data_IF_873240665827
#
_entry.id   IF_873240665827
#
_cell.length_a   1.000
_cell.length_b   1.000
_cell.length_c   1.000
_cell.angle_alpha   90.00
_cell.angle_beta   90.00
_cell.angle_gamma   90.00
#
_symmetry.space_group_name_H-M   'P 1'
#
loop_
_entity.id
_entity.type
_entity.pdbx_description
1 polymer ?
#
# COMPACT_ATOMS: atom_id res chain seq x y z
N UNK A 1 2.14 -1.82 -10.35
CA UNK A 1 3.42 -0.55 -10.16
C UNK A 1 3.44 0.91 -10.28
N UNK A 2 3.27 1.51 -9.76
CA UNK A 2 2.49 3.22 -9.84
C UNK A 2 3.78 3.27 -10.66
N UNK A 3 3.81 2.99 -11.95
CA UNK A 3 4.80 4.11 -12.85
C UNK A 3 4.47 5.52 -13.76
N UNK A 4 5.08 6.47 -12.49
CA UNK A 4 4.90 7.07 -12.53
C UNK A 4 5.69 8.40 -14.32
N UNK A 5 5.69 9.15 -14.96
CA UNK A 5 6.40 9.75 -16.12
C UNK A 5 7.67 10.09 -15.19
N UNK A 6 8.87 10.52 -16.01
CA UNK A 6 9.74 10.85 -15.36
C UNK A 6 9.88 12.34 -15.33
N UNK A 7 9.10 12.56 -13.93
CA UNK A 7 8.64 14.34 -13.93
C UNK A 7 9.98 14.57 -13.29
N UNK A 8 10.79 16.19 -13.49
CA UNK A 8 11.54 17.06 -12.73
C UNK A 8 10.65 17.27 -10.93
N UNK A 9 11.97 17.00 -10.53
CA UNK A 9 11.78 16.70 -8.88
C UNK A 9 10.90 18.12 -8.12
N UNK A 10 10.99 18.99 -8.58
CA UNK A 10 10.27 20.28 -8.21
C UNK A 10 8.83 20.21 -8.61
N UNK A 11 8.40 19.33 -9.83
CA UNK A 11 6.67 19.55 -10.22
C UNK A 11 6.14 18.44 -9.00
N UNK A 12 6.85 17.44 -8.58
CA UNK A 12 6.59 16.56 -7.99
C UNK A 12 6.14 17.18 -6.29
N UNK A 13 6.83 18.45 -5.84
CA UNK A 13 6.75 19.11 -4.75
C UNK A 13 5.22 19.75 -4.29
N UNK A 14 4.88 20.00 -5.95
CA UNK A 14 3.52 20.70 -5.71
C UNK A 14 2.34 19.82 -6.33
N UNK A 15 2.49 18.23 -6.15
CA UNK A 15 1.99 17.23 -6.70
C UNK A 15 0.76 17.15 -5.12
N UNK A 16 -0.70 17.96 -5.21
CA UNK A 16 -1.74 17.20 -4.61
C UNK A 16 -2.62 16.41 -4.38
N UNK A 17 -2.61 16.00 -5.88
CA UNK A 17 -3.23 14.91 -5.42
C UNK A 17 -2.32 13.40 -5.60
N UNK A 18 -3.03 12.80 -4.57
CA UNK A 18 -2.53 11.19 -4.17
C UNK A 18 -1.09 11.45 -3.14
N UNK A 19 -0.60 13.08 -2.52
CA UNK A 19 0.11 13.62 -1.90
C UNK A 19 -0.11 13.02 -0.23
N UNK A 20 0.80 12.99 0.30
CA UNK A 20 0.67 12.91 2.06
C UNK A 20 0.26 14.32 2.24
N UNK A 21 0.53 15.55 1.59
CA UNK A 21 0.15 16.67 2.21
C UNK A 21 -1.29 17.18 2.36
N UNK A 22 -2.28 16.50 1.65
CA UNK A 22 -3.64 16.62 1.95
C UNK A 22 -4.28 16.12 3.23
N UNK A 23 -3.61 14.68 3.63
CA UNK A 23 -3.58 14.14 4.93
C UNK A 23 -2.93 14.71 5.97
N UNK A 24 -1.90 15.37 5.98
CA UNK A 24 -1.23 16.38 7.08
C UNK A 24 -1.68 17.70 7.02
N UNK A 25 -2.47 18.47 6.12
CA UNK A 25 -2.84 19.41 6.15
C UNK A 25 -3.19 20.39 6.92
N UNK A 26 -4.28 19.89 7.74
CA UNK A 26 -4.90 20.09 8.85
C UNK A 26 -4.00 20.19 10.12
N UNK A 27 -3.15 19.40 10.05
CA UNK A 27 -1.79 19.45 11.51
C UNK A 27 -1.02 20.29 11.34
N UNK A 28 -0.89 20.53 9.70
CA UNK A 28 0.31 21.90 9.70
C UNK A 28 -0.41 23.03 10.09
N UNK A 29 -1.78 23.62 9.21
CA UNK A 29 -2.45 24.29 9.40
C UNK A 29 -2.83 24.81 11.06
N UNK A 30 -2.52 23.58 11.95
CA UNK A 30 -3.34 23.77 13.71
C UNK A 30 -1.79 24.07 14.06
N UNK A 31 -0.61 23.72 13.54
CA UNK A 31 0.47 24.00 14.23
C UNK A 31 1.00 25.63 13.40
N UNK A 32 0.80 25.99 12.35
CA UNK A 32 1.24 27.23 11.83
C UNK A 32 0.25 28.34 12.89
N UNK A 33 -0.58 28.41 12.85
CA UNK A 33 -1.84 28.90 14.02
C UNK A 33 -1.31 28.61 15.45
N UNK A 34 -0.95 27.80 15.83
CA UNK A 34 -0.33 27.58 17.02
C UNK A 34 0.65 28.85 17.22
N UNK A 35 1.75 28.91 16.21
CA UNK A 35 2.68 29.43 16.28
C UNK A 35 2.57 30.94 16.48
N UNK A 36 1.58 31.20 15.92
CA UNK A 36 1.33 32.71 15.29
C UNK A 36 0.37 33.00 16.66
N UNK A 37 -0.05 32.15 17.46
CA UNK A 37 -0.46 32.77 18.74
C UNK A 37 0.39 32.77 19.72
N UNK A 38 1.28 31.88 19.65
CA UNK A 38 2.44 32.09 20.57
C UNK A 38 3.60 33.10 20.44
N UNK A 39 3.44 33.68 19.21
CA UNK A 39 4.48 34.83 19.31
C UNK A 39 3.46 36.35 19.38
N UNK A 40 1.79 35.99 19.57
CA UNK A 40 1.12 37.33 19.58
C UNK A 40 0.88 37.43 21.29
N UNK A 41 1.15 35.87 22.31
CA UNK A 41 0.93 35.77 23.47
C UNK A 41 1.87 35.81 23.89
N UNK A 42 3.20 36.20 23.48
CA UNK A 42 4.85 36.38 23.86
C UNK A 42 4.92 37.42 24.83
N UNK A 43 4.35 38.99 24.61
CA UNK A 43 4.86 39.97 25.90
C UNK A 43 4.09 39.72 26.93
N UNK A 44 3.07 38.92 27.22
CA UNK A 44 2.45 38.73 28.45
C UNK A 44 3.08 37.14 28.89
N UNK A 45 3.48 36.27 28.04
CA UNK A 45 4.48 35.50 28.78
C UNK A 45 5.69 35.69 29.67
N UNK A 46 6.23 36.77 29.66
CA UNK A 46 7.54 37.38 30.08
C UNK A 46 7.12 37.83 31.68
N UNK A 47 5.90 38.03 31.75
CA UNK A 47 5.23 38.62 32.78
C UNK A 47 5.02 37.16 34.08
N UNK A 48 5.03 36.12 33.73
CA UNK A 48 3.92 34.83 34.37
C UNK A 48 5.48 34.02 34.56
N UNK A 49 7.27 34.40 34.48
CA UNK A 49 8.37 33.93 35.51
C UNK A 49 8.48 32.27 34.58
N UNK A 50 7.35 31.50 34.01
CA UNK A 50 7.86 30.51 33.47
C UNK A 50 8.77 30.52 32.56
N UNK A 51 9.66 29.52 32.23
CA UNK A 51 10.94 29.43 31.57
C UNK A 51 10.44 27.81 30.97
N UNK A 52 10.11 28.08 29.67
CA UNK A 52 10.25 26.79 28.08
C UNK A 52 11.58 27.22 28.07
N UNK A 53 12.10 26.26 27.63
CA UNK A 53 13.56 25.65 27.56
C UNK A 53 13.58 24.77 26.45
N UNK A 54 14.54 24.61 25.51
CA UNK A 54 14.37 23.86 24.67
C UNK A 54 14.98 22.69 24.91
N UNK A 55 15.69 22.01 25.50
CA UNK A 55 16.28 21.04 25.92
C UNK A 55 15.26 19.84 26.23
N UNK A 56 13.99 19.59 26.74
CA UNK A 56 13.47 18.75 27.01
C UNK A 56 12.67 18.19 25.49
N UNK A 57 12.23 19.28 24.67
CA UNK A 57 11.92 19.32 23.63
C UNK A 57 13.08 18.55 22.30
N UNK A 58 14.46 18.81 22.67
CA UNK A 58 15.61 18.18 21.68
C UNK A 58 15.35 16.62 21.68
N UNK A 59 15.61 16.52 23.33
CA UNK A 59 15.32 14.65 23.66
C UNK A 59 14.48 14.63 23.20
N UNK A 60 13.08 14.71 23.84
CA UNK A 60 12.18 14.10 22.77
C UNK A 60 11.89 14.04 21.39
N UNK A 61 12.58 15.18 20.70
CA UNK A 61 12.90 15.40 19.24
C UNK A 61 13.31 13.65 18.82
N UNK A 62 14.81 13.57 19.55
CA UNK A 62 15.38 12.47 19.21
C UNK A 62 14.69 11.24 19.37
N UNK A 63 13.96 11.18 20.43
CA UNK A 63 13.74 10.01 20.50
C UNK A 63 12.40 9.60 19.66
N UNK A 64 11.42 10.29 19.29
CA UNK A 64 10.33 9.84 18.66
C UNK A 64 11.04 10.03 16.91
N UNK A 65 12.35 10.54 16.52
CA UNK A 65 13.10 10.52 15.22
C UNK A 65 13.79 9.07 15.25
N UNK A 66 14.32 8.87 16.20
CA UNK A 66 14.75 6.85 16.62
C UNK A 66 13.65 6.04 16.35
N UNK A 67 12.64 6.26 16.79
CA UNK A 67 11.40 5.34 16.93
C UNK A 67 10.41 5.48 15.33
N UNK A 68 10.37 6.65 15.20
CA UNK A 68 9.83 6.81 13.61
C UNK A 68 10.99 5.76 12.29
N UNK A 69 12.21 6.10 12.82
CA UNK A 69 13.41 5.27 12.33
C UNK A 69 12.62 3.80 11.68
N UNK A 70 12.46 3.88 13.22
CA UNK A 70 12.57 1.71 13.22
C UNK A 70 11.29 1.41 12.50
N UNK A 71 10.13 2.15 13.05
CA UNK A 71 8.48 1.95 12.71
C UNK A 71 8.71 1.74 11.37
N UNK A 72 9.75 3.25 10.23
CA UNK A 72 9.52 3.49 8.97
C UNK A 72 10.12 2.10 8.26
N UNK A 73 11.29 1.35 8.64
CA UNK A 73 12.07 0.41 7.94
C UNK A 73 11.30 -0.91 7.92
N UNK A 74 10.59 -1.25 9.25
CA UNK A 74 9.69 -1.87 8.98
C UNK A 74 8.31 -2.23 8.58
N UNK A 75 7.69 -0.97 8.20
CA UNK A 75 6.41 -0.64 7.43
C UNK A 75 7.15 -1.07 5.60
N UNK A 76 8.57 -0.28 5.45
CA UNK A 76 9.19 -0.38 4.17
C UNK A 76 9.87 -1.87 4.02
N UNK A 77 9.92 -3.01 4.80
CA UNK A 77 10.40 -4.24 4.91
C UNK A 77 8.94 -5.15 4.53
N UNK A 78 8.02 -4.57 5.16
CA UNK A 78 6.54 -5.39 4.77
C UNK A 78 6.08 -5.18 3.20
N UNK A 79 6.53 -3.55 3.12
CA UNK A 79 5.75 -3.48 1.73
C UNK A 79 6.65 -3.73 0.74
N UNK A 80 8.02 -4.24 0.83
CA UNK A 80 8.70 -4.61 -0.49
C UNK A 80 8.73 -6.23 -0.09
N UNK A 81 8.43 -6.93 0.77
CA UNK A 81 7.91 -8.22 0.77
C UNK A 81 6.86 -8.84 0.15
N UNK A 82 5.58 -8.30 0.25
CA UNK A 82 4.20 -7.95 -0.79
C UNK A 82 4.63 -8.16 -1.73
N UNK A 83 5.61 -7.36 -2.41
CA UNK A 83 6.05 -6.93 -3.57
C UNK A 83 6.53 -7.69 -4.29
N UNK A 84 7.89 -8.64 -3.24
CA UNK A 84 8.36 -9.85 -4.04
C UNK A 84 7.57 -11.02 -3.87
N UNK A 85 6.08 -11.50 -3.15
CA UNK A 85 5.24 -12.96 -3.07
C UNK A 85 4.44 -12.53 -3.94
N UNK A 86 4.26 -11.11 -4.87
CA UNK A 86 3.55 -11.00 -6.01
C UNK A 86 4.43 -10.89 -7.27
N UNK A 87 5.93 -10.94 -7.37
CA UNK A 87 6.58 -11.19 -7.93
C UNK A 87 6.64 -12.47 -8.07
N UNK A 88 6.92 -13.27 -7.40
CA UNK A 88 7.41 -14.76 -6.69
C UNK A 88 6.00 -15.37 -7.79
N UNK A 89 4.64 -15.30 -7.43
CA UNK A 89 3.36 -15.65 -8.30
C UNK A 89 3.79 -15.41 -9.65
N UNK A 90 4.08 -14.52 -10.51
CA UNK A 90 4.39 -14.28 -11.64
C UNK A 90 5.27 -15.37 -12.45
N UNK A 91 6.14 -15.41 -11.72
CA UNK A 91 7.29 -15.95 -11.58
C UNK A 91 7.02 -17.89 -12.24
N UNK A 92 6.02 -18.01 -10.61
CA UNK A 92 5.68 -19.86 -10.72
C UNK A 92 4.89 -19.86 -11.69
N UNK A 93 4.03 -18.98 -11.83
CA UNK A 93 2.92 -19.32 -13.37
C UNK A 93 3.36 -19.25 -14.02
N UNK A 94 4.47 -18.69 -14.45
CA UNK A 94 5.01 -18.71 -15.81
C UNK A 94 6.04 -19.75 -15.84
N UNK A 95 6.28 -20.36 -15.17
CA UNK A 95 7.22 -21.64 -15.01
C UNK A 95 6.35 -22.96 -15.04
N UNK A 96 5.71 -22.86 -14.32
CA UNK A 96 4.17 -23.69 -14.42
C UNK A 96 3.42 -23.91 -16.04
N UNK A 97 3.14 -22.66 -16.58
CA UNK A 97 2.41 -22.52 -17.80
C UNK A 97 3.45 -23.19 -18.98
N UNK A 98 4.73 -23.09 -18.59
CA UNK A 98 5.95 -23.42 -19.53
C UNK A 98 5.70 -25.29 -19.58
N UNK A 99 5.81 -25.16 -18.38
CA UNK A 99 5.74 -27.17 -18.25
C UNK A 99 4.86 -27.50 -18.28
N UNK A 100 3.55 -26.69 -18.38
CA UNK A 100 2.32 -27.58 -18.56
C UNK A 100 2.19 -28.22 -20.17
N UNK A 101 2.64 -26.74 -20.82
CA UNK A 101 2.84 -26.27 -21.72
C UNK A 101 3.66 -27.67 -23.15
N UNK A 102 4.84 -27.86 -22.46
CA UNK A 102 5.88 -29.03 -22.88
C UNK A 102 5.54 -29.98 -22.53
N UNK A 103 4.31 -30.68 -21.67
CA UNK A 103 4.17 -32.01 -21.05
C UNK A 103 2.52 -32.47 -21.98
N UNK A 104 1.72 -31.43 -21.91
CA UNK A 104 0.49 -31.28 -22.37
C UNK A 104 0.41 -31.03 -24.26
N UNK A 105 0.38 -32.64 -24.72
CA UNK A 105 -0.24 -32.16 -26.09
C UNK A 105 -1.43 -31.45 -26.99
N UNK A 106 -2.52 -31.24 -25.67
CA UNK A 106 -3.64 -30.70 -26.15
C UNK A 106 -3.76 -28.92 -26.09
N UNK A 107 -3.97 -28.24 -27.16
CA UNK A 107 -4.20 -27.15 -26.70
C UNK A 107 -5.37 -26.54 -26.01
N UNK A 108 -6.38 -27.14 -25.73
CA UNK A 108 -7.58 -27.06 -24.74
C UNK A 108 -6.98 -27.04 -22.99
N UNK A 109 -6.16 -28.29 -22.92
CA UNK A 109 -5.90 -28.19 -21.68
C UNK A 109 -5.04 -27.06 -21.07
N UNK A 110 -3.87 -26.79 -22.74
CA UNK A 110 -3.38 -25.36 -21.72
C UNK A 110 -3.90 -23.83 -21.27
N UNK A 111 -4.93 -24.20 -22.26
CA UNK A 111 -5.69 -22.83 -22.49
C UNK A 111 -6.51 -22.68 -20.93
N UNK A 112 -6.99 -24.18 -20.74
CA UNK A 112 -7.96 -23.92 -19.32
C UNK A 112 -7.23 -23.98 -17.81
N UNK A 113 -5.92 -24.20 -18.15
CA UNK A 113 -4.88 -24.26 -17.38
C UNK A 113 -4.27 -22.55 -16.98
N UNK A 114 -3.98 -21.99 -18.14
CA UNK A 114 -4.24 -20.67 -18.29
C UNK A 114 -5.10 -19.63 -17.81
N UNK A 115 -6.57 -20.43 -18.15
CA UNK A 115 -7.38 -19.61 -17.31
C UNK A 115 -7.66 -19.60 -16.17
N UNK A 116 -7.78 -20.99 -15.33
CA UNK A 116 -7.24 -20.83 -13.92
C UNK A 116 -6.42 -20.37 -13.36
N UNK A 117 -4.84 -20.35 -13.99
CA UNK A 117 -4.58 -19.07 -13.40
C UNK A 117 -4.21 -17.66 -12.78
N UNK A 118 -5.18 -17.33 -13.92
CA UNK A 118 -5.91 -15.76 -13.93
C UNK A 118 -6.60 -15.62 -13.21
N UNK A 119 -7.65 -16.64 -12.85
CA UNK A 119 -8.30 -16.76 -12.02
C UNK A 119 -8.22 -16.58 -10.79
N UNK A 120 -7.21 -17.58 -10.27
CA UNK A 120 -6.16 -17.11 -9.37
C UNK A 120 -5.92 -16.05 -9.09
N UNK A 121 -5.40 -15.22 -9.68
CA UNK A 121 -4.67 -13.99 -9.34
C UNK A 121 -5.56 -12.99 -9.28
N UNK A 122 -7.01 -13.10 -10.01
CA UNK A 122 -7.96 -12.27 -9.50
C UNK A 122 -8.33 -12.43 -8.08
N UNK A 123 -9.00 -13.78 -7.50
CA UNK A 123 -9.14 -13.87 -6.45
C UNK A 123 -8.66 -13.63 -5.59
N UNK A 124 -7.32 -14.50 -5.39
CA UNK A 124 -6.13 -13.67 -4.54
C UNK A 124 -6.21 -12.05 -4.43
N UNK A 125 -5.90 -11.39 -5.63
CA UNK A 125 -5.93 -9.94 -5.54
C UNK A 125 -7.38 -9.07 -4.71
N UNK A 126 -8.81 -9.45 -5.11
CA UNK A 126 -9.69 -9.19 -4.65
C UNK A 126 -10.15 -9.88 -3.08
N UNK A 127 -9.27 -10.41 -2.71
CA UNK A 127 -9.39 -11.23 -1.16
C UNK A 127 -8.43 -9.97 -0.92
N UNK A 128 -7.73 -10.02 -1.39
CA UNK A 128 -6.84 -9.05 -0.18
C UNK A 128 -7.40 -7.51 -0.50
N UNK A 129 -8.09 -7.44 -1.01
CA UNK A 129 -8.66 -5.69 -1.08
C UNK A 129 -10.13 -5.73 -0.69
N UNK A 130 -11.08 -6.67 0.19
CA UNK A 130 -12.27 -7.27 0.59
C UNK A 130 -13.08 -6.91 -0.43
N UNK A 131 -12.82 -7.06 -1.71
CA UNK A 131 -13.81 -7.00 -3.04
C UNK A 131 -14.43 -7.87 -3.58
N UNK A 132 -15.81 -7.54 -3.87
CA UNK A 132 -16.88 -8.67 -4.64
C UNK A 132 -15.97 -9.83 -5.38
N UNK A 133 -15.98 -10.46 -5.63
CA UNK A 133 -15.01 -11.95 -6.77
C UNK A 133 -15.97 -11.92 -7.78
N UNK A 134 -17.61 -12.46 -7.70
CA UNK A 134 -18.47 -13.01 -8.44
C UNK A 134 -18.58 -12.05 -9.88
N UNK A 135 -18.24 -11.01 -9.90
CA UNK A 135 -19.11 -10.38 -11.31
C UNK A 135 -17.44 -11.11 -12.20
N UNK A 136 -16.34 -10.32 -11.58
CA UNK A 136 -14.75 -10.12 -12.21
C UNK A 136 -14.83 -12.19 -12.53
N UNK A 137 -15.06 -12.99 -12.02
CA UNK A 137 -14.82 -14.79 -11.68
C UNK A 137 -15.71 -14.92 -12.63
N UNK A 138 -16.92 -14.28 -12.89
CA UNK A 138 -17.75 -14.77 -13.61
C UNK A 138 -17.44 -14.54 -15.46
N UNK A 139 -16.61 -14.00 -15.94
CA UNK A 139 -15.71 -13.96 -16.74
C UNK A 139 -15.05 -15.00 -16.94
N UNK A 140 -14.59 -15.79 -16.65
CA UNK A 140 -13.73 -16.65 -16.51
C UNK A 140 -13.62 -17.79 -15.91
N UNK A 141 -15.02 -17.82 -15.74
CA UNK A 141 -15.02 -19.57 -15.27
C UNK A 141 -16.82 -19.62 -15.75
N UNK A 142 -17.20 -21.28 -15.48
CA UNK A 142 -18.49 -21.61 -15.72
C UNK A 142 -19.14 -21.67 -14.21
N UNK A 143 -20.49 -21.03 -14.83
CA UNK A 143 -21.47 -21.09 -13.46
C UNK A 143 -21.14 -22.14 -12.23
N UNK A 144 -21.09 -23.32 -12.82
CA UNK A 144 -20.65 -24.62 -12.14
C UNK A 144 -19.60 -24.10 -11.02
N UNK A 145 -18.43 -23.98 -11.70
CA UNK A 145 -16.82 -23.92 -11.21
C UNK A 145 -16.95 -22.58 -10.26
N UNK A 146 -17.95 -21.06 -10.76
CA UNK A 146 -18.07 -19.87 -10.09
C UNK A 146 -18.29 -20.45 -8.55
N UNK A 147 -19.67 -21.36 -8.68
CA UNK A 147 -20.24 -21.58 -7.47
C UNK A 147 -19.63 -22.04 -6.46
N UNK A 148 -18.80 -23.14 -6.79
CA UNK A 148 -17.92 -23.77 -6.04
C UNK A 148 -16.79 -22.76 -5.36
N UNK A 149 -16.18 -22.03 -6.15
CA UNK A 149 -15.06 -21.21 -5.73
C UNK A 149 -15.68 -20.69 -4.52
N UNK A 150 -16.78 -19.81 -4.90
CA UNK A 150 -17.77 -18.39 -3.87
C UNK A 150 -18.25 -19.78 -2.64
N UNK A 151 -18.68 -21.09 -2.83
CA UNK A 151 -19.27 -21.61 -1.29
C UNK A 151 -17.85 -22.05 -1.06
N UNK A 152 -16.12 -21.85 -0.71
CA UNK A 152 -15.45 -22.44 -0.20
C UNK A 152 -14.87 -21.16 0.79
N UNK A 153 -14.96 -21.58 1.80
CA UNK A 153 -14.19 -20.83 3.32
C UNK A 153 -12.87 -19.93 2.86
N UNK A 154 -12.30 -20.06 1.56
CA UNK A 154 -11.09 -19.60 1.51
C UNK A 154 -11.26 -19.88 -0.25
N UNK A 155 -11.58 -18.87 -1.10
CA UNK A 155 -11.66 -18.67 -2.05
C UNK A 155 -10.22 -18.92 -3.53
N UNK A 156 -9.41 -18.44 -2.53
CA UNK A 156 -7.68 -18.33 -2.92
C UNK A 156 -6.73 -18.83 -2.25
N UNK A 157 -7.13 -20.05 -1.66
CA UNK A 157 -6.08 -21.10 -1.26
C UNK A 157 -6.63 -22.45 -0.68
#
# INVERSE_FOLDING_TARGET
>A
MIVRPQQHWLRRIFVWHGSVLSKISSRLLLNFLFSIAVIFMLPWYTHLGIKFTLAPFSILGVAIAIFLGFRNNAGYARYVEARKLWGQLMIASRSLLREVKTTLPDSASVREFARLQIVFAHCLRMTLRKQPQAEVLAHYLKTEDLQRVLASNSPAN
#
